data_IF_798450072406
#
_entry.id   IF_798450072406
#
_cell.length_a   1.000
_cell.length_b   1.000
_cell.length_c   1.000
_cell.angle_alpha   90.00
_cell.angle_beta   90.00
_cell.angle_gamma   90.00
#
_symmetry.space_group_name_H-M   'P 1'
#
loop_
_entity.id
_entity.type
_entity.pdbx_description
1 polymer ?
#
# COMPACT_ATOMS: atom_id res chain seq x y z
N UNK A 1 -32.40 28.81 0.65
CA UNK A 1 -31.68 27.27 0.54
C UNK A 1 -29.86 27.10 1.46
N UNK A 2 -30.01 27.34 2.56
CA UNK A 2 -29.51 27.68 3.91
C UNK A 2 -29.78 26.07 4.63
N UNK A 3 -29.12 25.28 5.07
CA UNK A 3 -29.22 23.96 5.68
C UNK A 3 -29.07 22.70 5.20
N UNK A 4 -27.26 22.47 5.77
CA UNK A 4 -26.80 21.35 5.89
C UNK A 4 -25.33 21.01 6.00
N UNK A 5 -24.61 22.35 5.98
CA UNK A 5 -23.38 22.39 6.21
C UNK A 5 -22.73 23.17 7.45
N UNK A 6 -23.61 22.51 8.21
CA UNK A 6 -23.12 23.38 9.72
C UNK A 6 -22.28 21.74 10.66
N UNK A 7 -22.54 20.49 10.25
CA UNK A 7 -21.70 19.70 11.18
C UNK A 7 -20.30 19.01 10.42
N UNK A 8 -20.11 19.89 10.11
CA UNK A 8 -18.68 19.80 9.62
C UNK A 8 -17.66 20.12 11.01
N UNK A 9 -17.97 20.62 11.86
CA UNK A 9 -17.24 20.69 13.24
C UNK A 9 -16.74 19.07 13.84
N UNK A 10 -15.79 19.11 13.07
CA UNK A 10 -14.88 18.45 14.10
C UNK A 10 -14.80 16.86 13.99
N UNK A 11 -14.54 16.48 12.58
CA UNK A 11 -13.97 14.50 12.44
C UNK A 11 -12.52 14.10 12.59
N UNK A 12 -11.66 15.38 12.84
CA UNK A 12 -10.19 14.61 12.48
C UNK A 12 -9.66 15.54 13.88
N UNK A 13 -10.37 15.45 15.23
CA UNK A 13 -9.49 15.95 15.95
C UNK A 13 -7.96 15.31 16.49
N UNK A 14 -7.18 14.45 15.65
CA UNK A 14 -6.40 13.69 16.07
C UNK A 14 -5.38 14.08 14.87
N UNK A 15 -5.66 14.66 13.99
CA UNK A 15 -4.09 15.18 12.89
C UNK A 15 -4.21 16.33 12.81
N UNK A 16 -3.26 17.26 12.96
CA UNK A 16 -2.94 18.17 13.13
C UNK A 16 -2.88 19.24 12.28
N UNK A 17 -3.84 19.01 10.97
CA UNK A 17 -3.86 19.97 9.81
C UNK A 17 -4.11 21.51 10.08
N UNK A 18 -3.32 22.12 8.89
CA UNK A 18 -2.91 23.53 9.21
C UNK A 18 -4.36 23.99 8.72
N UNK A 19 -4.76 25.35 9.69
CA UNK A 19 -6.18 25.93 9.21
C UNK A 19 -6.76 27.09 7.87
N UNK A 20 -5.52 26.79 6.68
CA UNK A 20 -5.52 26.95 5.62
C UNK A 20 -6.49 26.06 4.81
N UNK A 21 -6.23 24.49 5.08
CA UNK A 21 -6.97 23.56 4.13
C UNK A 21 -8.40 23.94 5.07
N UNK A 22 -9.01 24.54 6.14
CA UNK A 22 -10.14 24.52 6.95
C UNK A 22 -10.93 25.96 5.94
N UNK A 23 -10.10 26.98 5.17
CA UNK A 23 -10.79 27.74 4.50
C UNK A 23 -11.76 27.59 3.26
N UNK A 24 -12.65 27.57 3.43
CA UNK A 24 -13.73 27.17 2.54
C UNK A 24 -13.58 28.15 0.85
N UNK A 25 -12.79 29.36 0.96
CA UNK A 25 -13.00 30.14 0.06
C UNK A 25 -11.91 29.91 -0.69
N UNK A 26 -10.89 28.76 -0.60
CA UNK A 26 -10.20 28.56 -1.64
C UNK A 26 -10.06 27.37 -2.31
N UNK A 27 -10.05 27.07 -4.07
CA UNK A 27 -10.50 26.10 -4.88
C UNK A 27 -9.78 24.93 -4.21
N UNK A 28 -8.52 24.67 -3.45
CA UNK A 28 -8.02 23.54 -3.15
C UNK A 28 -8.87 22.67 -1.99
N UNK A 29 -9.36 23.80 -1.30
CA UNK A 29 -10.48 23.16 0.05
C UNK A 29 -11.82 22.26 -0.33
N UNK A 30 -12.10 22.18 -1.78
CA UNK A 30 -13.31 21.80 -2.04
C UNK A 30 -12.91 20.17 -2.37
N UNK A 31 -10.93 20.01 -3.36
CA UNK A 31 -10.90 19.20 -3.65
C UNK A 31 -10.33 18.40 -2.32
N UNK A 32 -9.79 18.79 -1.28
CA UNK A 32 -9.17 18.45 0.10
C UNK A 32 -10.64 17.95 1.06
N UNK A 33 -11.97 18.62 0.89
CA UNK A 33 -12.88 17.75 1.67
C UNK A 33 -13.31 16.43 0.94
N UNK A 34 -13.33 16.44 -0.90
CA UNK A 34 -14.09 15.38 -1.09
C UNK A 34 -12.70 14.11 -0.87
N UNK A 35 -11.53 14.26 -0.26
CA UNK A 35 -10.67 13.43 0.13
C UNK A 35 -10.95 12.80 1.42
N UNK A 36 -11.26 13.63 2.26
CA UNK A 36 -11.71 13.87 3.83
C UNK A 36 -12.74 12.71 4.17
N UNK A 37 -13.89 13.36 2.68
CA UNK A 37 -15.11 12.20 3.15
C UNK A 37 -14.70 10.59 2.45
N UNK A 38 -14.05 10.65 1.77
CA UNK A 38 -13.75 9.47 0.86
C UNK A 38 -13.03 8.34 2.05
N UNK A 39 -11.95 9.56 2.70
CA UNK A 39 -11.18 8.44 3.76
C UNK A 39 -12.08 7.33 4.91
N UNK A 40 -12.98 8.95 5.30
CA UNK A 40 -14.68 8.17 6.45
C UNK A 40 -14.91 7.06 5.92
N UNK A 41 -15.10 6.90 4.39
CA UNK A 41 -16.09 5.74 3.74
C UNK A 41 -15.00 4.86 3.71
N UNK A 42 -13.92 4.43 3.25
CA UNK A 42 -12.93 4.00 3.47
C UNK A 42 -12.77 3.17 4.44
N UNK A 43 -12.65 3.89 5.96
CA UNK A 43 -12.78 2.97 7.37
C UNK A 43 -13.89 2.66 7.47
N UNK A 44 -14.69 2.85 6.91
CA UNK A 44 -15.95 1.82 7.32
C UNK A 44 -16.19 1.11 6.10
N UNK A 45 -15.67 0.71 5.23
CA UNK A 45 -15.56 -0.33 4.16
C UNK A 45 -14.58 -1.16 5.10
N UNK A 46 -13.59 -1.11 5.33
CA UNK A 46 -12.45 -1.65 6.10
C UNK A 46 -12.76 -2.06 7.57
N UNK A 47 -13.75 -1.79 8.02
CA UNK A 47 -14.19 -1.99 9.15
C UNK A 47 -15.33 -3.57 8.89
N UNK A 48 -15.81 -3.35 7.69
CA UNK A 48 -16.61 -4.49 7.68
C UNK A 48 -16.06 -5.61 6.82
N UNK A 49 -15.18 -5.46 6.33
CA UNK A 49 -14.38 -6.47 6.07
C UNK A 49 -13.87 -7.63 7.24
N UNK A 50 -14.12 -8.63 6.88
CA UNK A 50 -13.65 -10.06 7.85
C UNK A 50 -12.02 -9.81 7.93
N UNK A 51 -11.42 -9.44 9.21
CA UNK A 51 -9.99 -9.65 9.47
C UNK A 51 -9.79 -11.39 9.67
N UNK A 52 -8.49 -11.21 8.34
CA UNK A 52 -8.04 -12.52 8.63
C UNK A 52 -7.90 -13.09 9.96
N UNK A 53 -7.94 -14.25 10.37
CA UNK A 53 -7.21 -14.87 11.94
C UNK A 53 -5.80 -14.79 11.85
N UNK A 54 -5.26 -14.84 13.42
CA UNK A 54 -3.83 -15.11 13.31
C UNK A 54 -3.57 -16.25 12.42
N UNK A 55 -4.19 -16.87 12.67
CA UNK A 55 -3.95 -18.85 12.02
C UNK A 55 -3.71 -18.89 10.10
N UNK A 56 -4.68 -18.00 9.69
CA UNK A 56 -4.90 -17.83 8.39
C UNK A 56 -3.85 -17.24 7.38
N UNK A 57 -3.31 -15.87 8.61
CA UNK A 57 -2.56 -15.21 8.42
C UNK A 57 -0.84 -15.93 8.09
N UNK A 58 -0.80 -16.84 9.07
CA UNK A 58 0.61 -18.00 9.70
C UNK A 58 0.62 -18.52 8.10
N UNK A 59 -1.02 -19.33 7.50
CA UNK A 59 -0.79 -20.17 6.63
C UNK A 59 -0.52 -19.57 5.42
N UNK A 60 -0.97 -18.58 5.08
CA UNK A 60 -0.49 -17.62 4.04
C UNK A 60 0.79 -17.27 4.05
N UNK A 61 1.18 -16.31 5.44
CA UNK A 61 3.01 -16.50 4.75
C UNK A 61 3.69 -17.64 5.03
N UNK A 62 3.52 -18.73 5.31
CA UNK A 62 3.98 -20.16 5.37
C UNK A 62 4.46 -20.42 3.89
N UNK A 63 3.00 -20.51 3.08
CA UNK A 63 2.83 -20.61 1.75
C UNK A 63 3.69 -19.47 0.90
N UNK A 64 3.54 -18.33 0.94
CA UNK A 64 4.39 -17.67 0.27
C UNK A 64 5.73 -17.71 0.81
N UNK A 65 6.70 -17.82 1.81
CA UNK A 65 7.78 -17.79 2.10
C UNK A 65 8.35 -18.78 1.51
N UNK A 66 7.83 -20.01 0.93
CA UNK A 66 7.81 -21.25 0.30
C UNK A 66 8.10 -21.35 -1.32
N UNK A 67 7.30 -20.34 -1.53
CA UNK A 67 6.99 -19.78 -2.81
C UNK A 67 8.47 -18.97 -3.38
N UNK A 68 8.86 -17.40 -2.65
CA UNK A 68 9.55 -16.68 -2.59
C UNK A 68 11.26 -17.46 -2.22
N UNK A 69 11.10 -19.03 -1.13
CA UNK A 69 12.39 -19.68 -1.72
C UNK A 69 12.75 -20.07 -3.10
N UNK A 70 11.47 -20.74 -3.40
CA UNK A 70 11.72 -21.14 -4.64
C UNK A 70 11.87 -20.32 -5.86
N UNK A 71 11.36 -19.68 -5.89
CA UNK A 71 11.66 -18.48 -7.16
C UNK A 71 13.14 -17.94 -6.92
N UNK A 72 13.22 -17.51 -5.19
CA UNK A 72 14.73 -17.22 -5.20
C UNK A 72 16.00 -17.50 -5.43
N UNK A 73 15.42 -19.26 -5.14
CA UNK A 73 16.54 -20.10 -5.17
C UNK A 73 16.96 -20.58 -6.83
N UNK A 74 15.72 -21.26 -7.91
CA UNK A 74 16.21 -21.37 -9.14
C UNK A 74 16.96 -20.03 -9.75
N UNK A 75 16.16 -18.62 -9.34
CA UNK A 75 17.39 -17.39 -9.94
C UNK A 75 18.66 -17.24 -9.40
N UNK A 76 18.86 -18.08 -8.16
CA UNK A 76 20.39 -17.77 -7.94
C UNK A 76 21.02 -19.08 -8.77
N UNK A 77 20.38 -20.23 -8.55
CA UNK A 77 21.29 -21.11 -9.18
C UNK A 77 21.15 -21.38 -10.77
N UNK A 78 20.26 -20.80 -11.83
CA UNK A 78 20.60 -20.16 -12.65
C UNK A 78 21.84 -18.95 -12.95
N UNK A 79 21.95 -18.19 -12.16
CA UNK A 79 22.81 -17.40 -11.92
C UNK A 79 24.00 -17.80 -12.11
N UNK A 80 24.16 -18.69 -10.84
CA UNK A 80 25.52 -19.51 -10.67
C UNK A 80 26.12 -20.16 -11.97
N UNK A 81 25.13 -20.53 -12.68
CA UNK A 81 25.69 -21.70 -13.63
C UNK A 81 26.28 -21.08 -14.95
N UNK A 82 25.51 -19.22 -14.96
CA UNK A 82 25.91 -18.60 -15.96
C UNK A 82 27.30 -17.87 -15.63
N UNK A 83 27.46 -17.87 -15.05
CA UNK A 83 29.05 -16.93 -14.37
C UNK A 83 29.66 -18.25 -15.19
N UNK A 84 30.12 -19.59 -14.37
CA UNK A 84 31.20 -19.97 -15.09
C UNK A 84 31.20 -19.97 -17.20
N UNK A 85 29.77 -20.20 -17.23
CA UNK A 85 29.93 -20.64 -18.71
C UNK A 85 29.97 -18.92 -19.33
N UNK A 86 29.66 -18.16 -18.92
CA UNK A 86 30.46 -16.55 -19.41
C UNK A 86 31.82 -16.48 -19.44
N UNK A 87 32.41 -16.46 -18.53
CA UNK A 87 33.52 -16.98 -18.15
C UNK A 87 34.69 -17.94 -19.22
N UNK A 88 34.36 -19.01 -19.16
CA UNK A 88 34.69 -20.10 -19.95
C UNK A 88 34.35 -19.82 -21.42
N UNK A 89 33.23 -19.76 -21.77
CA UNK A 89 33.25 -18.71 -23.28
C UNK A 89 34.11 -17.38 -23.85
N UNK A 90 34.26 -16.44 -22.83
CA UNK A 90 35.02 -15.51 -22.90
C UNK A 90 36.41 -15.52 -23.04
N UNK A 91 36.90 -16.35 -21.90
CA UNK A 91 37.99 -17.39 -22.24
C UNK A 91 38.47 -17.97 -23.21
N UNK A 92 37.55 -18.67 -24.05
CA UNK A 92 37.97 -19.97 -24.97
C UNK A 92 37.90 -18.91 -26.33
N UNK A 93 36.88 -18.47 -26.22
CA UNK A 93 36.63 -17.55 -27.59
C UNK A 93 37.96 -16.32 -28.33
N UNK A 94 38.41 -16.47 -29.55
CA UNK A 94 39.11 -15.38 -29.99
C UNK A 94 38.85 -13.66 -29.52
#
# INVERSE_FOLDING_TARGET
MSGSIDKAENPLAGIPLPGFLTNKDQPIGWAFSSFVEFIQDSKRLLQRCTKPDAREFKKIAFACSIGFAIMGFIGYIVKLVFIPINNIIVGMGM
#
